data_IF_194568803581
#
_entry.id   IF_194568803581
#
_cell.length_a   1.000
_cell.length_b   1.000
_cell.length_c   1.000
_cell.angle_alpha   90.00
_cell.angle_beta   90.00
_cell.angle_gamma   90.00
#
_symmetry.space_group_name_H-M   'P 1'
#
loop_
_entity.id
_entity.type
_entity.pdbx_description
1 polymer ?
#
# COMPACT_ATOMS: atom_id res chain seq x y z
N UNK A 1 31.14 -17.40 31.79
CA UNK A 1 29.45 -18.46 31.73
C UNK A 1 29.18 -18.49 30.48
N UNK A 2 29.28 -20.19 30.19
CA UNK A 2 28.60 -20.96 29.31
C UNK A 2 27.28 -20.85 29.11
N UNK A 3 26.96 -20.41 27.31
CA UNK A 3 26.06 -20.72 27.53
C UNK A 3 25.15 -22.25 26.63
N UNK A 4 23.88 -22.13 27.69
CA UNK A 4 23.05 -23.83 27.73
C UNK A 4 22.00 -23.85 26.51
N UNK A 5 22.25 -24.47 25.43
CA UNK A 5 21.39 -24.81 24.38
C UNK A 5 20.35 -25.52 25.47
N UNK A 6 18.98 -25.29 24.68
CA UNK A 6 17.79 -25.52 24.86
C UNK A 6 17.46 -26.40 23.80
N UNK A 7 17.76 -27.91 23.92
CA UNK A 7 17.26 -28.69 22.85
C UNK A 7 15.40 -28.51 22.76
N UNK A 8 14.75 -28.41 21.51
CA UNK A 8 13.85 -28.70 21.40
C UNK A 8 12.66 -29.90 21.64
N UNK A 9 12.05 -30.17 22.56
CA UNK A 9 11.58 -31.13 23.01
C UNK A 9 10.38 -31.13 23.69
N UNK A 10 9.30 -32.21 22.84
CA UNK A 10 7.65 -31.77 23.64
C UNK A 10 6.83 -30.67 24.52
N UNK A 11 5.98 -30.01 23.12
CA UNK A 11 4.71 -29.58 23.31
C UNK A 11 3.89 -30.45 22.78
N UNK A 12 3.07 -31.42 23.81
CA UNK A 12 2.00 -32.44 23.23
C UNK A 12 0.86 -31.54 22.52
N UNK A 13 0.59 -32.15 21.05
CA UNK A 13 -0.61 -31.49 20.53
C UNK A 13 -1.76 -31.84 20.84
N UNK A 14 -2.84 -30.45 21.50
CA UNK A 14 -4.34 -31.15 21.66
C UNK A 14 -5.20 -31.52 20.23
N UNK A 15 -6.02 -31.73 20.18
CA UNK A 15 -6.71 -32.24 19.38
C UNK A 15 -7.67 -30.43 19.01
N UNK A 16 -6.70 -30.02 17.79
CA UNK A 16 -7.34 -28.73 17.09
C UNK A 16 -5.65 -27.97 16.64
N UNK A 17 -4.90 -28.06 17.54
CA UNK A 17 -3.58 -27.53 17.06
C UNK A 17 -3.13 -27.39 15.48
N UNK A 18 -3.57 -25.97 14.99
CA UNK A 18 -3.37 -26.11 13.70
C UNK A 18 -1.88 -26.11 13.88
N UNK A 19 -0.94 -27.38 12.59
CA UNK A 19 -0.27 -27.36 12.35
C UNK A 19 0.31 -25.76 11.60
N UNK A 20 0.85 -25.19 12.60
CA UNK A 20 1.71 -23.56 11.22
C UNK A 20 2.64 -24.20 10.44
N UNK A 21 2.47 -24.91 9.07
CA UNK A 21 3.55 -25.19 8.32
C UNK A 21 4.43 -24.46 8.41
N UNK A 22 6.10 -24.93 8.76
CA UNK A 22 7.52 -24.09 8.76
C UNK A 22 7.02 -23.03 7.21
N UNK A 23 7.74 -22.29 7.45
CA UNK A 23 7.56 -21.20 6.11
C UNK A 23 8.31 -22.12 5.35
N UNK A 24 7.48 -22.56 4.38
CA UNK A 24 8.60 -23.27 3.00
C UNK A 24 9.07 -21.93 2.59
N UNK A 25 10.87 -22.06 2.93
CA UNK A 25 11.59 -20.98 2.13
C UNK A 25 11.26 -21.44 0.60
N UNK A 26 10.60 -20.39 -0.15
CA UNK A 26 10.72 -20.05 -1.57
C UNK A 26 12.56 -19.99 -1.83
N UNK A 27 12.70 -20.62 -2.82
CA UNK A 27 13.42 -20.47 -3.96
C UNK A 27 13.61 -19.27 -4.89
N UNK A 28 12.38 -18.82 -5.04
CA UNK A 28 12.21 -17.93 -5.87
C UNK A 28 11.04 -16.95 -5.68
N UNK A 29 11.05 -15.69 -5.61
CA UNK A 29 9.65 -14.81 -5.14
C UNK A 29 9.13 -14.14 -6.54
N UNK A 30 7.68 -14.33 -6.34
CA UNK A 30 7.23 -14.02 -7.75
C UNK A 30 6.65 -12.74 -7.72
N UNK A 31 7.14 -11.22 -7.97
CA UNK A 31 6.12 -9.86 -8.11
C UNK A 31 5.81 -9.81 -9.05
N UNK A 32 4.49 -9.19 -9.18
CA UNK A 32 3.66 -8.61 -10.19
C UNK A 32 3.49 -7.22 -9.51
N UNK A 33 3.78 -6.17 -10.71
CA UNK A 33 3.80 -4.90 -10.66
C UNK A 33 2.97 -4.53 -11.86
N UNK A 34 1.89 -4.12 -11.23
CA UNK A 34 0.89 -3.54 -11.81
C UNK A 34 0.60 -1.96 -12.19
N UNK A 35 0.95 -1.50 -13.12
CA UNK A 35 1.24 0.07 -13.10
C UNK A 35 0.18 0.65 -14.24
N UNK A 36 -0.58 2.05 -14.31
CA UNK A 36 -1.04 2.51 -15.65
C UNK A 36 0.24 3.32 -16.29
N UNK A 37 1.33 2.50 -17.27
CA UNK A 37 2.00 2.72 -17.89
C UNK A 37 1.35 3.50 -19.04
N UNK A 38 0.04 3.06 -19.49
CA UNK A 38 -0.23 4.15 -20.67
C UNK A 38 0.36 3.90 -21.74
N UNK A 39 0.76 2.83 -22.32
CA UNK A 39 2.22 3.15 -23.24
C UNK A 39 1.47 3.65 -24.61
N UNK A 40 0.25 2.97 -24.89
CA UNK A 40 -0.28 3.21 -26.29
C UNK A 40 -1.07 4.53 -26.38
N UNK A 41 -1.35 5.22 -25.15
CA UNK A 41 -2.28 6.28 -24.94
C UNK A 41 -1.39 7.48 -24.76
N UNK A 42 -1.13 8.70 -25.57
CA UNK A 42 -0.33 9.97 -25.90
C UNK A 42 -0.91 10.74 -24.49
N UNK A 43 -2.22 10.39 -24.38
CA UNK A 43 -2.77 11.52 -23.17
C UNK A 43 -2.31 11.81 -22.13
N UNK A 44 -1.93 10.57 -22.00
CA UNK A 44 -1.90 10.42 -20.63
C UNK A 44 -0.23 10.16 -20.22
N UNK A 45 0.13 11.10 -21.14
CA UNK A 45 2.49 11.24 -20.62
C UNK A 45 2.87 11.45 -19.38
N UNK A 46 1.68 12.30 -18.65
CA UNK A 46 2.06 12.68 -16.97
C UNK A 46 2.39 11.87 -16.15
N UNK A 47 1.20 10.46 -16.91
CA UNK A 47 0.77 9.53 -15.56
C UNK A 47 1.86 8.34 -15.98
N UNK A 48 2.30 8.10 -17.33
CA UNK A 48 3.46 7.49 -17.88
C UNK A 48 5.07 7.44 -17.18
N UNK A 49 5.03 9.25 -17.31
CA UNK A 49 6.44 9.60 -16.90
C UNK A 49 6.75 9.10 -14.91
N UNK A 50 5.38 9.55 -14.21
CA UNK A 50 5.49 9.39 -13.27
C UNK A 50 5.61 7.88 -12.91
N UNK A 51 4.88 6.78 -13.48
CA UNK A 51 5.06 5.16 -13.42
C UNK A 51 6.20 4.87 -14.12
N UNK A 52 6.86 5.32 -15.14
CA UNK A 52 8.56 5.27 -14.93
C UNK A 52 9.80 5.58 -13.71
N UNK A 53 9.26 6.82 -13.45
CA UNK A 53 10.30 7.73 -12.32
C UNK A 53 9.86 5.82 -10.73
N UNK A 54 8.47 5.60 -10.79
CA UNK A 54 8.22 4.40 -9.57
C UNK A 54 8.73 3.35 -10.19
N UNK A 55 8.44 2.74 -11.37
CA UNK A 55 9.30 1.48 -11.64
C UNK A 55 10.72 1.47 -12.12
N UNK A 56 11.70 2.52 -11.91
CA UNK A 56 13.27 2.61 -11.84
C UNK A 56 13.17 2.87 -10.27
N UNK A 57 12.53 3.15 -9.08
CA UNK A 57 12.34 3.03 -8.00
C UNK A 57 12.36 1.16 -7.40
N UNK A 58 11.48 0.60 -8.44
CA UNK A 58 11.11 -0.70 -7.50
C UNK A 58 12.66 -1.10 -7.94
N UNK A 59 12.94 -1.11 -9.34
CA UNK A 59 14.62 -1.85 -9.74
C UNK A 59 15.48 -1.45 -8.96
N UNK A 60 15.44 -0.24 -8.24
CA UNK A 60 16.57 -0.19 -7.87
C UNK A 60 16.21 -0.91 -6.36
N UNK A 61 15.36 -0.93 -5.45
CA UNK A 61 15.12 -1.76 -4.31
C UNK A 61 15.07 -3.13 -4.66
N UNK A 62 15.10 -3.82 -6.48
CA UNK A 62 15.07 -4.90 -5.90
C UNK A 62 16.20 -5.10 -6.60
N UNK A 63 17.29 -4.87 -6.71
CA UNK A 63 18.64 -4.85 -6.61
C UNK A 63 19.24 -4.95 -5.31
N UNK A 64 18.78 -4.35 -4.25
CA UNK A 64 19.20 -3.57 -3.20
C UNK A 64 19.02 -5.24 -2.17
N UNK A 65 17.63 -5.64 -2.66
CA UNK A 65 17.01 -6.78 -2.18
C UNK A 65 17.89 -8.04 -3.00
N UNK A 66 18.34 -8.25 -3.69
CA UNK A 66 19.07 -9.38 -4.21
C UNK A 66 20.01 -8.69 -4.10
N UNK A 67 20.83 -7.86 -3.71
CA UNK A 67 22.27 -8.16 -3.01
C UNK A 67 22.27 -8.48 -1.94
N UNK A 68 21.12 -8.50 -1.15
CA UNK A 68 20.74 -9.38 0.37
C UNK A 68 20.44 -10.41 0.10
N UNK A 69 20.46 -11.12 -0.72
CA UNK A 69 20.22 -12.70 -1.09
C UNK A 69 19.45 -13.14 -1.34
N UNK A 70 17.84 -12.44 -1.87
CA UNK A 70 17.04 -13.00 -2.25
C UNK A 70 16.32 -12.75 -3.74
N UNK A 71 16.17 -14.07 -3.92
CA UNK A 71 16.10 -13.97 -5.53
C UNK A 71 14.58 -13.82 -5.79
N UNK A 72 14.34 -12.64 -6.68
CA UNK A 72 13.15 -12.42 -7.25
C UNK A 72 12.87 -12.38 -8.74
N UNK A 73 11.96 -11.97 -8.86
CA UNK A 73 11.63 -12.19 -10.05
C UNK A 73 9.99 -11.49 -10.72
N UNK A 74 10.35 -9.98 -11.12
CA UNK A 74 9.64 -9.19 -11.60
C UNK A 74 8.73 -9.28 -13.19
N UNK A 75 7.25 -9.52 -12.75
CA UNK A 75 6.68 -9.43 -13.28
C UNK A 75 5.71 -7.88 -13.65
N UNK A 76 5.83 -7.23 -15.19
CA UNK A 76 5.55 -5.82 -15.00
C UNK A 76 4.25 -6.20 -16.08
N UNK A 77 3.08 -5.28 -15.80
CA UNK A 77 1.68 -5.63 -16.61
C UNK A 77 1.48 -4.08 -15.98
N UNK A 78 0.94 -3.58 -18.02
CA UNK A 78 0.33 -2.13 -17.80
C UNK A 78 -1.04 -2.18 -17.96
N UNK A 79 -1.54 -1.63 -16.62
CA UNK A 79 -3.34 -1.80 -16.46
C UNK A 79 -4.10 -0.80 -17.66
N UNK A 80 -3.19 0.55 -17.93
CA UNK A 80 -3.75 1.17 -19.14
C UNK A 80 -4.87 2.04 -18.60
N UNK A 81 -5.03 2.62 -17.20
CA UNK A 81 -5.85 3.20 -16.00
C UNK A 81 -7.37 2.57 -16.41
N UNK A 82 -7.68 0.94 -17.17
CA UNK A 82 -8.56 0.39 -17.38
C UNK A 82 -8.99 -1.24 -16.40
N UNK A 83 -9.83 -1.39 -15.91
CA UNK A 83 -10.44 -2.10 -14.81
C UNK A 83 -10.71 -3.48 -16.07
N UNK A 84 -10.98 -3.38 -17.02
CA UNK A 84 -11.10 -4.15 -18.04
C UNK A 84 -9.67 -4.60 -18.84
N UNK A 85 -9.08 -4.03 -18.62
CA UNK A 85 -7.85 -4.17 -19.07
C UNK A 85 -7.00 -5.28 -17.68
N UNK A 86 -7.26 -4.74 -16.87
CA UNK A 86 -7.04 -5.91 -15.18
C UNK A 86 -7.41 -6.39 -15.29
N UNK A 87 -8.70 -7.02 -15.73
CA UNK A 87 -9.81 -8.15 -15.76
C UNK A 87 -9.33 -9.34 -16.63
N UNK A 88 -8.34 -8.50 -17.85
CA UNK A 88 -7.96 -9.20 -18.78
C UNK A 88 -6.65 -9.85 -18.31
N UNK A 89 -5.48 -9.28 -17.33
CA UNK A 89 -4.78 -9.53 -16.36
C UNK A 89 -4.48 -10.50 -16.12
N UNK A 90 -5.61 -10.08 -14.93
CA UNK A 90 -5.97 -11.48 -13.86
C UNK A 90 -6.36 -12.47 -14.40
N UNK A 91 -7.25 -13.16 -15.95
CA UNK A 91 -7.15 -14.28 -16.31
C UNK A 91 -5.82 -15.15 -16.82
N UNK A 92 -4.88 -14.72 -16.66
CA UNK A 92 -3.58 -15.56 -17.31
C UNK A 92 -3.40 -16.14 -15.80
N UNK A 93 -3.40 -17.54 -16.26
CA UNK A 93 -2.74 -18.86 -14.94
C UNK A 93 -1.07 -18.51 -14.06
N UNK A 94 -0.83 -17.65 -14.98
CA UNK A 94 0.64 -16.99 -13.95
C UNK A 94 0.26 -15.73 -13.03
N UNK A 95 -0.44 -15.14 -13.41
CA UNK A 95 -1.27 -14.35 -12.28
C UNK A 95 -1.41 -15.21 -10.65
N UNK A 96 -2.05 -16.44 -10.68
CA UNK A 96 -2.26 -16.95 -9.29
C UNK A 96 -1.30 -17.67 -8.61
N UNK A 97 0.28 -17.43 -9.61
CA UNK A 97 1.47 -18.02 -8.70
C UNK A 97 2.29 -16.86 -8.09
N UNK A 98 2.08 -15.53 -8.59
CA UNK A 98 2.62 -14.62 -7.67
C UNK A 98 2.45 -14.83 -6.13
N UNK A 99 3.28 -14.28 -5.68
CA UNK A 99 3.66 -14.00 -4.21
C UNK A 99 3.56 -12.81 -3.61
N UNK A 100 3.15 -11.57 -4.58
CA UNK A 100 3.17 -10.17 -4.29
C UNK A 100 2.42 -9.44 -5.04
N UNK A 101 1.30 -9.26 -5.24
CA UNK A 101 0.86 -8.01 -6.14
C UNK A 101 0.96 -6.38 -5.30
N UNK A 102 1.89 -5.73 -6.48
CA UNK A 102 2.21 -4.10 -6.25
C UNK A 102 1.48 -3.49 -7.22
N UNK A 103 0.19 -2.66 -6.86
CA UNK A 103 -0.68 -2.42 -7.33
C UNK A 103 -2.05 -3.07 -7.43
N UNK A 104 -3.13 -2.64 -8.64
CA UNK A 104 -2.94 -1.22 -9.11
C UNK A 104 -2.98 0.17 -8.80
N UNK A 105 -2.95 0.94 -9.29
CA UNK A 105 -2.97 2.92 -8.71
C UNK A 105 -4.33 3.11 -8.56
N UNK A 106 -5.42 2.84 -9.66
CA UNK A 106 -6.23 3.96 -9.35
C UNK A 106 -7.73 2.97 -8.64
N UNK A 107 -8.50 3.61 -7.52
CA UNK A 107 -9.58 2.53 -6.98
C UNK A 107 -10.25 1.43 -7.76
N UNK A 108 -10.41 2.08 -8.72
CA UNK A 108 -11.71 0.78 -9.66
C UNK A 108 -10.80 -0.27 -10.09
N UNK A 109 -9.62 -0.44 -10.22
CA UNK A 109 -8.78 -1.41 -10.76
C UNK A 109 -8.46 -2.03 -9.41
N UNK A 110 -7.93 -1.51 -8.51
CA UNK A 110 -7.92 -2.12 -7.58
C UNK A 110 -8.93 -3.03 -6.84
N UNK A 111 -10.18 -2.42 -6.68
CA UNK A 111 -11.40 -3.53 -6.55
C UNK A 111 -11.29 -4.98 -7.10
N UNK A 112 -10.67 -4.79 -8.31
CA UNK A 112 -10.80 -6.17 -9.16
C UNK A 112 -9.56 -6.97 -8.94
N UNK A 113 -8.43 -6.21 -8.76
CA UNK A 113 -7.25 -6.99 -8.05
C UNK A 113 -7.32 -7.54 -6.78
N UNK A 114 -8.31 -6.89 -5.87
CA UNK A 114 -8.06 -7.16 -4.57
C UNK A 114 -9.11 -8.39 -4.49
N UNK A 115 -10.09 -8.53 -5.28
CA UNK A 115 -11.30 -10.05 -5.04
C UNK A 115 -9.59 -11.28 -6.24
N UNK A 116 -9.49 -10.62 -6.51
CA UNK A 116 -8.26 -11.66 -7.03
C UNK A 116 -7.55 -12.33 -5.92
N UNK A 117 -6.29 -11.69 -5.08
CA UNK A 117 -5.98 -11.64 -3.74
C UNK A 117 -6.85 -12.35 -3.07
N UNK A 118 -7.92 -11.66 -2.86
CA UNK A 118 -9.18 -12.56 -2.18
C UNK A 118 -9.05 -14.11 -2.04
N UNK A 119 -8.98 -13.99 -3.49
CA UNK A 119 -9.75 -15.43 -3.88
C UNK A 119 -8.19 -16.25 -3.63
N UNK A 120 -7.08 -15.95 -3.92
CA UNK A 120 -6.12 -16.73 -4.00
C UNK A 120 -4.94 -16.46 -3.07
N UNK A 121 -5.25 -15.38 -1.86
CA UNK A 121 -4.54 -15.35 -0.71
C UNK A 121 -3.26 -14.59 -0.49
N UNK A 122 -3.01 -13.44 -1.45
CA UNK A 122 -2.02 -13.07 -1.99
C UNK A 122 -2.16 -11.79 -1.79
N UNK A 123 -0.95 -11.41 -0.98
CA UNK A 123 -0.58 -10.18 -0.64
C UNK A 123 -0.69 -9.25 -1.82
N UNK A 124 -1.38 -7.74 -0.87
CA UNK A 124 -1.59 -6.68 -1.65
C UNK A 124 -0.75 -5.46 -1.66
N UNK A 125 -0.18 -5.01 -2.26
CA UNK A 125 0.32 -3.53 -1.86
C UNK A 125 -0.47 -2.26 -2.36
N UNK A 126 -0.89 -1.33 -2.00
CA UNK A 126 -1.33 -0.31 -2.91
C UNK A 126 -0.22 0.68 -2.60
N UNK A 127 0.24 1.15 -3.36
CA UNK A 127 1.47 2.00 -3.96
C UNK A 127 1.45 3.27 -3.70
N UNK A 128 1.02 3.89 -4.25
CA UNK A 128 0.70 5.40 -4.07
C UNK A 128 -0.94 6.05 -3.50
N UNK A 129 -1.50 5.40 -2.83
CA UNK A 129 -2.81 6.11 -2.54
C UNK A 129 -3.30 4.40 -1.04
N UNK A 130 -3.89 5.04 -0.12
CA UNK A 130 -4.21 4.74 0.71
C UNK A 130 -5.92 4.20 0.11
N UNK A 131 -5.80 2.60 0.12
CA UNK A 131 -7.14 2.18 -0.07
C UNK A 131 -7.53 1.17 0.98
N UNK A 132 -8.84 1.55 1.22
CA UNK A 132 -9.40 0.49 2.07
C UNK A 132 -9.87 -0.80 1.57
N UNK A 133 -9.87 -1.58 2.27
CA UNK A 133 -10.42 -3.04 1.81
C UNK A 133 -12.00 -3.15 1.36
N UNK A 134 -12.01 -3.63 0.52
CA UNK A 134 -14.25 -3.41 0.24
C UNK A 134 -14.73 -4.74 -0.15
N UNK A 135 -13.83 -5.88 0.34
CA UNK A 135 -14.11 -7.25 0.14
C UNK A 135 -13.66 -7.78 2.03
N UNK A 136 -14.81 -8.33 2.79
CA UNK A 136 -14.77 -8.97 3.84
C UNK A 136 -13.77 -10.36 3.94
N UNK A 137 -12.97 -10.57 2.94
CA UNK A 137 -11.97 -11.64 2.86
C UNK A 137 -10.90 -11.40 3.67
N UNK A 138 -10.21 -12.44 4.25
CA UNK A 138 -8.80 -11.93 4.99
C UNK A 138 -7.83 -12.29 3.76
N UNK A 139 -6.93 -11.47 3.34
CA UNK A 139 -5.67 -11.36 2.95
C UNK A 139 -4.95 -10.05 3.06
N UNK A 140 -3.62 -10.20 2.80
CA UNK A 140 -2.81 -9.20 3.57
C UNK A 140 -3.07 -7.97 2.76
N UNK A 141 -3.09 -6.82 2.71
CA UNK A 141 -3.13 -5.49 2.49
C UNK A 141 -2.05 -4.55 3.25
N UNK A 142 -1.54 -4.17 2.28
CA UNK A 142 -0.28 -2.97 2.64
C UNK A 142 -0.87 -1.75 1.83
N UNK A 143 -0.28 -0.80 2.91
CA UNK A 143 -0.29 0.67 1.66
C UNK A 143 0.66 1.85 2.23
N UNK A 144 1.38 1.90 1.16
CA UNK A 144 2.54 2.86 1.57
C UNK A 144 2.28 3.99 1.45
N UNK A 145 0.71 4.52 1.64
CA UNK A 145 0.66 5.83 2.12
C UNK A 145 -0.35 5.59 3.17
N UNK A 146 -0.62 6.47 4.17
CA UNK A 146 -1.23 6.74 5.15
C UNK A 146 -2.83 6.82 4.72
N UNK A 147 -3.81 6.51 5.38
CA UNK A 147 -5.28 7.17 5.11
C UNK A 147 -4.98 8.78 5.57
N UNK A 148 -6.13 9.67 4.45
CA UNK A 148 -6.03 11.22 4.85
C UNK A 148 -6.31 11.67 5.90
N UNK A 149 -7.46 10.89 6.35
CA UNK A 149 -7.56 11.45 7.74
C UNK A 149 -6.41 11.26 9.24
N UNK A 150 -5.68 10.10 9.01
CA UNK A 150 -4.28 10.09 9.74
C UNK A 150 -3.04 11.46 9.36
N UNK A 151 -3.46 11.21 8.19
CA UNK A 151 -1.85 12.51 7.29
C UNK A 151 -2.19 13.85 8.02
N UNK A 152 -3.86 14.09 7.70
CA UNK A 152 -3.91 15.66 8.21
C UNK A 152 -4.24 15.78 9.48
N UNK A 153 -4.92 14.40 10.53
CA UNK A 153 -4.72 15.00 11.94
C UNK A 153 -3.38 15.14 12.18
N UNK A 154 -2.25 14.14 11.96
CA UNK A 154 -0.84 14.35 12.68
C UNK A 154 -0.42 15.44 12.14
N UNK A 155 -0.60 16.01 10.87
CA UNK A 155 -0.34 17.67 9.83
C UNK A 155 -0.78 18.69 11.08
N UNK A 156 -1.90 18.32 11.59
CA UNK A 156 -2.12 19.54 12.42
C UNK A 156 -1.72 19.25 14.06
N UNK A 157 -1.38 18.31 14.06
CA UNK A 157 -0.64 17.99 15.52
C UNK A 157 0.64 18.73 15.10
N UNK A 158 1.56 18.34 14.17
CA UNK A 158 2.77 19.04 14.02
C UNK A 158 2.99 20.52 13.99
N UNK A 159 2.31 20.83 13.42
CA UNK A 159 1.81 22.44 12.84
C UNK A 159 1.36 23.24 14.62
N UNK A 160 0.80 22.53 15.52
CA UNK A 160 0.53 23.15 16.49
C UNK A 160 1.92 23.10 17.54
N UNK A 161 2.67 22.32 17.43
CA UNK A 161 3.95 21.99 17.78
C UNK A 161 5.46 22.92 17.52
N UNK A 162 5.00 22.84 15.76
CA UNK A 162 6.23 23.80 15.44
C UNK A 162 5.52 24.92 15.02
N UNK A 163 4.15 25.68 15.33
CA UNK A 163 4.05 27.31 14.96
C UNK A 163 3.47 27.70 16.25
N UNK A 164 3.68 27.61 17.61
CA UNK A 164 3.05 28.10 18.90
C UNK A 164 2.49 29.73 18.80
N UNK A 165 3.71 30.48 18.01
CA UNK A 165 3.24 32.20 18.32
C UNK A 165 2.74 32.44 17.31
N UNK A 166 1.86 31.75 15.92
CA UNK A 166 1.37 32.04 15.17
C UNK A 166 0.13 31.72 14.88
N UNK A 167 -1.01 32.34 13.87
CA UNK A 167 -2.00 32.05 13.40
C UNK A 167 -1.82 31.24 12.29
N UNK A 168 -2.69 29.87 12.42
CA UNK A 168 -2.27 28.75 11.30
C UNK A 168 -3.54 29.01 10.87
N UNK A 169 -3.27 28.93 9.18
CA UNK A 169 -4.61 28.96 8.32
C UNK A 169 -4.66 27.96 7.58
N UNK A 170 -5.72 27.62 7.55
CA UNK A 170 -5.97 26.23 6.51
C UNK A 170 -6.78 26.94 5.40
N UNK A 171 -6.27 26.72 4.07
CA UNK A 171 -6.48 27.00 2.81
C UNK A 171 -7.70 25.66 2.70
N UNK A 172 -8.81 25.48 1.88
CA UNK A 172 -9.41 24.52 1.52
C UNK A 172 -9.96 24.84 0.30
N UNK A 173 -10.20 23.66 -0.71
CA UNK A 173 -11.36 23.58 -2.01
C UNK A 173 -12.72 22.97 -1.18
N UNK A 174 -13.64 23.29 -1.83
CA UNK A 174 -15.08 23.21 -1.37
C UNK A 174 -15.64 22.11 -1.94
N UNK A 175 -15.06 21.12 -1.97
CA UNK A 175 -14.77 19.83 -2.05
C UNK A 175 -15.46 19.02 -0.80
N UNK A 176 -16.18 17.87 -1.22
CA UNK A 176 -16.37 16.99 0.38
C UNK A 176 -15.44 16.47 1.09
N UNK A 177 -14.16 16.09 -0.01
CA UNK A 177 -12.87 15.87 0.78
C UNK A 177 -11.92 16.48 1.32
N UNK A 178 -12.03 17.79 0.78
CA UNK A 178 -11.25 19.16 1.13
C UNK A 178 -12.15 19.21 2.87
N UNK A 179 -13.45 19.64 2.76
CA UNK A 179 -13.80 19.37 4.09
C UNK A 179 -13.55 18.64 5.00
N UNK A 180 -13.39 17.18 4.74
CA UNK A 180 -13.02 16.27 5.65
C UNK A 180 -11.62 15.96 5.92
N UNK A 181 -10.68 16.65 5.57
CA UNK A 181 -9.55 16.83 5.57
C UNK A 181 -8.75 18.09 6.57
N UNK A 182 -9.67 19.43 6.01
CA UNK A 182 -9.35 20.59 6.63
C UNK A 182 -10.14 20.25 8.15
N UNK A 183 -11.22 19.50 8.57
CA UNK A 183 -11.77 18.83 9.59
C UNK A 183 -10.82 18.43 10.59
N UNK A 184 -10.27 17.29 10.16
CA UNK A 184 -9.11 16.31 10.66
C UNK A 184 -7.78 17.06 10.99
N UNK A 185 -7.61 18.39 10.20
CA UNK A 185 -6.53 19.19 10.68
C UNK A 185 -6.58 19.91 11.78
N UNK A 186 -7.83 20.62 11.66
CA UNK A 186 -8.31 21.25 13.04
C UNK A 186 -8.84 20.55 14.36
N UNK A 187 -9.36 19.69 14.03
CA UNK A 187 -9.20 18.78 15.51
C UNK A 187 -8.08 18.39 15.89
N UNK A 188 -7.23 17.93 15.30
CA UNK A 188 -5.74 17.98 15.91
C UNK A 188 -4.82 19.12 16.43
N UNK A 189 -4.72 20.17 15.90
CA UNK A 189 -4.77 21.33 15.76
C UNK A 189 -5.43 22.08 16.91
N UNK A 190 -6.28 22.07 17.19
CA UNK A 190 -7.09 22.76 18.66
C UNK A 190 -6.79 21.79 20.11
N UNK A 191 -6.37 20.13 19.77
CA UNK A 191 -6.47 19.61 20.79
C UNK A 191 -4.80 20.13 21.60
N UNK A 192 -4.26 19.69 19.96
CA UNK A 192 -2.65 20.39 20.69
C UNK A 192 -2.21 21.43 21.03
N UNK A 193 -3.27 22.72 20.36
CA UNK A 193 -2.53 24.13 20.77
C UNK A 193 -3.63 25.19 21.70
N UNK A 194 -4.33 23.99 22.09
CA UNK A 194 -5.93 25.03 22.46
C UNK A 194 -5.93 26.11 22.02
N UNK A 195 -6.03 26.16 20.74
CA UNK A 195 -6.46 27.63 19.44
C UNK A 195 -6.84 26.45 18.60
N UNK A 196 -8.32 27.81 17.85
CA UNK A 196 -8.85 27.47 16.31
C UNK A 196 -7.70 27.71 15.41
N UNK A 197 -7.83 26.50 14.48
CA UNK A 197 -7.34 27.08 13.08
C UNK A 197 -8.30 27.68 12.59
N UNK A 198 -7.10 29.00 11.45
CA UNK A 198 -8.49 29.63 10.83
C UNK A 198 -9.02 29.25 9.14
N UNK A 199 -9.92 28.51 8.96
CA UNK A 199 -10.49 27.74 8.05
C UNK A 199 -11.01 28.97 6.66
N UNK A 200 -10.14 28.95 5.47
CA UNK A 200 -10.84 29.94 4.91
C UNK A 200 -11.46 29.05 3.13
N UNK A 201 -12.38 28.84 2.73
CA UNK A 201 -12.86 28.35 1.74
C UNK A 201 -12.86 28.54 0.33
#
# INVERSE_FOLDING_TARGET
MSFVSLSASSLQGGPGAVIAKDPVVKKEFHIALMLPFCIDDPTNFKIRERMADYYEGVLLAMDELESKGMNLKLHVFDTRKDSMVVIGLLKNVEMIKMDLIIGPVFENELVEVEKFCAIYNIPLVSPLKYYSKKTAADYPLFNNVPADSMLFYYMGAMAAESFPRHQVIVLDDVTKNGKSNSNNFRKAYAIASKKEAKLVD
#
